data_IF_239884016148
#
_entry.id   IF_239884016148
#
_cell.length_a   1.000
_cell.length_b   1.000
_cell.length_c   1.000
_cell.angle_alpha   90.00
_cell.angle_beta   90.00
_cell.angle_gamma   90.00
#
_symmetry.space_group_name_H-M   'P 1'
#
loop_
_entity.id
_entity.type
_entity.pdbx_description
1 polymer ?
#
# COMPACT_ATOMS: atom_id res chain seq x y z
N UNK A 1 -24.91 -0.96 4.58
CA UNK A 1 -23.63 -1.48 5.38
C UNK A 1 -22.29 -1.71 4.29
N UNK A 2 -21.12 -1.49 5.17
CA UNK A 2 -20.27 -1.92 4.37
C UNK A 2 -19.94 -3.44 4.71
N UNK A 3 -19.71 -4.10 3.39
CA UNK A 3 -19.73 -5.70 3.53
C UNK A 3 -17.76 -6.01 3.67
N UNK A 4 -17.44 -6.42 3.89
CA UNK A 4 -16.15 -6.85 4.62
C UNK A 4 -15.80 -8.62 4.15
N UNK A 5 -15.02 -8.99 3.47
CA UNK A 5 -15.02 -10.53 3.55
C UNK A 5 -13.53 -10.92 4.01
N UNK A 6 -14.16 -11.67 4.91
CA UNK A 6 -13.07 -11.96 5.89
C UNK A 6 -12.20 -13.15 5.05
N UNK A 7 -12.34 -13.34 3.90
CA UNK A 7 -11.48 -14.58 3.10
C UNK A 7 -10.33 -13.24 1.80
N UNK A 8 -9.22 -13.26 2.71
CA UNK A 8 -8.65 -12.37 1.75
C UNK A 8 -7.75 -12.98 0.84
N UNK A 9 -7.80 -12.62 -1.05
CA UNK A 9 -7.68 -13.14 -2.04
C UNK A 9 -6.32 -12.94 -1.97
N UNK A 10 -4.90 -13.38 -2.30
CA UNK A 10 -3.68 -13.07 -2.12
C UNK A 10 -3.58 -13.19 -3.88
N UNK A 11 -2.64 -12.20 -4.69
CA UNK A 11 -1.93 -12.07 -5.97
C UNK A 11 -1.07 -11.46 -5.90
N UNK A 12 -0.05 -11.54 -6.63
CA UNK A 12 1.86 -10.88 -6.83
C UNK A 12 1.32 -9.85 -7.79
N UNK A 13 1.55 -8.57 -7.58
CA UNK A 13 2.06 -7.82 -8.44
C UNK A 13 2.44 -8.30 -10.07
N UNK A 14 2.95 -9.31 -10.18
CA UNK A 14 3.28 -9.69 -11.58
C UNK A 14 1.85 -10.51 -12.22
N UNK A 15 1.28 -11.34 -11.13
CA UNK A 15 -0.25 -12.15 -11.94
C UNK A 15 -1.01 -11.28 -12.41
N UNK A 16 -1.15 -9.79 -11.53
CA UNK A 16 -1.86 -8.62 -12.01
C UNK A 16 -1.93 -7.57 -12.79
N UNK A 17 -0.53 -7.92 -13.25
CA UNK A 17 -0.10 -7.31 -14.26
C UNK A 17 -0.76 -8.18 -16.01
N UNK A 18 -0.29 -9.91 -15.78
CA UNK A 18 -0.66 -10.75 -16.43
C UNK A 18 -2.38 -11.15 -16.59
N UNK A 19 -3.22 -10.83 -15.92
CA UNK A 19 -4.25 -10.77 -15.57
C UNK A 19 -5.32 -9.17 -16.53
N UNK A 20 -3.96 -8.52 -16.51
CA UNK A 20 -4.87 -7.41 -16.76
C UNK A 20 -3.55 -6.12 -17.42
N UNK A 21 -3.27 -6.98 -18.83
CA UNK A 21 -1.78 -6.35 -18.95
C UNK A 21 -2.25 -4.91 -19.95
N UNK A 22 -3.51 -4.65 -19.89
CA UNK A 22 -3.81 -3.11 -20.73
C UNK A 22 -4.29 -2.01 -19.47
N UNK A 23 -4.28 -2.57 -18.59
CA UNK A 23 -4.66 -1.30 -17.37
C UNK A 23 -3.60 -0.86 -16.80
N UNK A 24 -3.35 0.68 -16.03
CA UNK A 24 -2.89 0.70 -14.71
C UNK A 24 -2.63 -0.11 -13.93
N UNK A 25 -1.69 0.28 -12.83
CA UNK A 25 -1.87 -0.48 -11.65
C UNK A 25 -2.59 -0.15 -10.40
N UNK A 26 -3.24 1.36 -10.56
CA UNK A 26 -4.41 1.66 -10.32
C UNK A 26 -5.68 0.72 -10.59
N UNK A 27 -6.02 0.76 -11.61
CA UNK A 27 -7.13 0.43 -12.61
C UNK A 27 -6.87 -1.47 -12.21
N UNK A 28 -5.74 -1.79 -12.41
CA UNK A 28 -5.74 -3.00 -11.68
C UNK A 28 -6.11 -3.47 -10.25
N UNK A 29 -5.63 -2.81 -9.53
CA UNK A 29 -5.98 -2.86 -8.11
C UNK A 29 -7.87 -2.74 -8.11
N UNK A 30 -8.12 -1.97 -8.63
CA UNK A 30 -10.01 -1.59 -9.28
C UNK A 30 -10.24 -2.77 -9.01
N UNK A 31 -9.98 -3.55 -10.58
CA UNK A 31 -10.63 -4.92 -10.95
C UNK A 31 -10.54 -5.90 -10.06
N UNK A 32 -9.34 -6.23 -9.70
CA UNK A 32 -9.02 -7.14 -8.65
C UNK A 32 -10.14 -7.39 -7.37
N UNK A 33 -9.88 -5.76 -6.49
CA UNK A 33 -10.53 -5.37 -5.57
C UNK A 33 -12.08 -5.64 -5.28
N UNK A 34 -12.51 -4.83 -6.57
CA UNK A 34 -13.90 -5.07 -7.01
C UNK A 34 -14.35 -6.17 -7.03
N UNK A 35 -14.18 -7.54 -7.49
CA UNK A 35 -14.12 -8.36 -7.69
C UNK A 35 -13.97 -9.87 -6.58
N UNK A 36 -13.02 -9.30 -5.76
CA UNK A 36 -12.62 -10.00 -4.68
C UNK A 36 -12.97 -9.49 -2.78
N UNK A 37 -13.74 -8.05 -3.28
CA UNK A 37 -13.36 -7.31 -2.00
C UNK A 37 -12.64 -7.25 -1.18
N UNK A 38 -11.82 -8.39 -1.08
CA UNK A 38 -10.51 -7.83 0.23
C UNK A 38 -9.20 -8.82 -0.61
N UNK A 39 -8.36 -8.08 -0.74
CA UNK A 39 -7.31 -8.46 -1.68
C UNK A 39 -6.01 -7.76 -1.07
N UNK A 40 -5.21 -9.11 -0.98
CA UNK A 40 -3.16 -8.58 -0.52
C UNK A 40 -2.47 -8.80 -2.08
N UNK A 41 -2.14 -7.54 -2.46
CA UNK A 41 -1.42 -7.75 -3.46
C UNK A 41 -0.06 -7.94 -2.94
N UNK A 42 1.01 -8.70 -3.38
CA UNK A 42 2.17 -9.29 -2.76
C UNK A 42 3.33 -8.72 -3.69
N UNK A 43 4.40 -8.42 -3.48
CA UNK A 43 5.88 -7.98 -4.26
C UNK A 43 5.46 -6.43 -4.97
N UNK A 44 5.10 -5.80 -3.91
CA UNK A 44 5.07 -4.23 -4.18
C UNK A 44 6.97 -3.51 -4.09
N UNK A 45 7.05 -3.20 -5.15
CA UNK A 45 8.40 -2.07 -5.51
C UNK A 45 9.10 -3.08 -6.83
N UNK A 46 8.81 -4.27 -6.81
CA UNK A 46 10.00 -4.96 -8.06
C UNK A 46 9.38 -4.07 -9.20
N UNK A 47 10.28 -4.49 -10.27
CA UNK A 47 10.13 -3.94 -11.63
C UNK A 47 9.84 -5.05 -12.27
N UNK A 48 8.57 -4.91 -12.93
CA UNK A 48 7.20 -6.25 -13.59
C UNK A 48 8.03 -6.32 -14.75
N UNK A 49 7.49 -7.50 -15.76
CA UNK A 49 8.08 -7.98 -16.88
C UNK A 49 7.86 -6.77 -18.12
N UNK A 50 6.75 -5.59 -17.87
CA UNK A 50 6.74 -4.81 -18.66
C UNK A 50 7.72 -3.76 -18.24
N UNK A 51 8.86 -3.74 -18.04
CA UNK A 51 9.80 -2.60 -17.06
C UNK A 51 9.08 -1.88 -16.16
N UNK A 52 7.89 -1.78 -15.62
CA UNK A 52 7.59 -0.77 -14.74
C UNK A 52 7.60 -1.22 -13.13
N UNK A 53 7.22 -0.29 -12.17
CA UNK A 53 7.13 -1.03 -10.99
C UNK A 53 5.55 -0.72 -10.85
N UNK A 54 4.51 -1.97 -10.34
CA UNK A 54 3.39 -1.78 -9.29
C UNK A 54 3.40 -0.05 -8.29
N UNK A 55 3.89 -0.17 -7.86
CA UNK A 55 3.98 1.01 -7.05
C UNK A 55 5.34 1.23 -6.77
N UNK A 56 5.93 2.49 -5.50
CA UNK A 56 7.11 3.07 -5.37
C UNK A 56 7.15 2.02 -4.08
N UNK A 57 8.13 1.55 -3.50
CA UNK A 57 8.75 0.82 -2.27
C UNK A 57 9.80 0.91 -1.86
N UNK A 58 9.91 1.76 -0.85
CA UNK A 58 11.66 1.74 -0.14
C UNK A 58 12.48 0.85 -0.14
N UNK A 59 13.88 0.70 -0.28
CA UNK A 59 14.58 -0.13 -0.07
C UNK A 59 15.07 -0.50 1.24
N UNK A 60 15.11 -0.07 2.42
CA UNK A 60 15.48 -0.43 3.38
C UNK A 60 14.47 -0.84 4.31
N UNK A 61 13.71 -1.05 4.46
CA UNK A 61 12.46 -2.42 5.09
C UNK A 61 11.83 -3.06 5.24
N UNK A 62 11.28 -3.36 3.89
CA UNK A 62 10.31 -4.00 3.05
C UNK A 62 11.01 -5.21 2.31
N UNK A 63 11.37 -6.22 2.18
CA UNK A 63 11.57 -6.97 1.49
C UNK A 63 10.69 -7.53 0.34
N UNK A 64 10.81 -6.17 -1.16
CA UNK A 64 10.22 -6.66 -2.39
C UNK A 64 9.82 -7.99 -2.54
N UNK A 65 10.14 -9.44 -2.02
CA UNK A 65 10.07 -10.41 -2.32
C UNK A 65 8.71 -10.74 -1.65
N UNK A 66 8.91 -10.31 -0.55
CA UNK A 66 7.83 -10.66 0.63
C UNK A 66 6.90 -9.49 1.39
N UNK A 67 6.86 -8.53 0.90
CA UNK A 67 5.88 -7.41 0.88
C UNK A 67 4.48 -7.70 0.49
N UNK A 68 3.23 -6.69 1.24
CA UNK A 68 2.21 -6.39 0.28
C UNK A 68 1.85 -5.46 0.42
N UNK A 69 0.22 -5.17 0.28
CA UNK A 69 -0.31 -4.02 0.83
C UNK A 69 -2.15 -4.99 0.79
N UNK A 70 -2.72 -4.44 1.88
CA UNK A 70 -3.95 -4.76 1.81
C UNK A 70 -5.17 -3.81 1.19
N UNK A 71 -6.09 -3.90 0.02
CA UNK A 71 -6.75 -3.18 -0.23
C UNK A 71 -8.35 -3.97 -0.09
N UNK A 72 -9.28 -3.16 0.04
CA UNK A 72 -10.37 -3.20 0.61
C UNK A 72 -11.27 -2.48 -0.90
N UNK A 73 -12.72 -2.98 -1.11
CA UNK A 73 -13.40 -2.08 -1.73
C UNK A 73 -14.44 -1.56 -1.46
N UNK A 74 -13.93 -0.23 -1.89
CA UNK A 74 -14.98 0.85 -0.47
C UNK A 74 -16.09 1.22 -1.34
N UNK A 75 -17.24 0.79 -1.17
CA UNK A 75 -18.56 0.55 -2.22
C UNK A 75 -18.95 2.04 -1.95
N UNK A 76 -18.71 2.91 -0.98
CA UNK A 76 -19.68 4.22 -1.44
C UNK A 76 -18.92 5.00 -2.38
N UNK A 77 -17.52 4.65 -2.34
CA UNK A 77 -16.33 5.52 -3.40
C UNK A 77 -16.02 5.20 -4.60
N UNK A 78 -16.77 3.82 -5.02
CA UNK A 78 -16.36 2.72 -6.00
C UNK A 78 -14.87 2.79 -6.16
N UNK A 79 -13.99 2.31 -5.05
CA UNK A 79 -13.03 2.66 -5.62
C UNK A 79 -12.24 1.13 -4.43
N UNK A 80 -11.21 0.85 -4.97
CA UNK A 80 -9.67 0.56 -4.38
C UNK A 80 -9.40 0.97 -3.07
N UNK A 81 -9.34 0.89 -2.04
CA UNK A 81 -9.01 1.75 -0.58
C UNK A 81 -8.05 0.55 0.23
N UNK A 82 -6.67 1.08 0.34
CA UNK A 82 -5.59 0.53 0.67
C UNK A 82 -5.54 0.76 2.21
N UNK A 83 -5.48 0.11 2.96
CA UNK A 83 -5.59 0.34 4.45
C UNK A 83 -4.43 -0.44 5.05
N UNK A 84 -3.47 -1.51 4.56
CA UNK A 84 -2.26 -1.74 5.00
C UNK A 84 -1.05 -2.08 4.26
N UNK A 85 0.09 -1.24 4.41
CA UNK A 85 1.19 -2.04 4.25
C UNK A 85 2.35 -2.50 5.06
N UNK A 86 2.68 -3.71 4.81
CA UNK A 86 3.23 -5.10 5.50
C UNK A 86 4.16 -5.81 4.34
N UNK A 87 5.10 -6.25 5.70
CA UNK A 87 5.83 -7.25 5.18
C UNK A 87 7.03 -7.97 5.91
N UNK A 88 7.87 -8.94 5.69
CA UNK A 88 8.80 -8.94 6.20
C UNK A 88 9.72 -8.55 5.64
N UNK A 89 10.89 -7.83 6.90
CA UNK A 89 11.73 -7.04 6.60
C UNK A 89 12.86 -6.89 5.86
N UNK A 90 13.71 -7.03 5.52
CA UNK A 90 14.96 -6.88 4.68
C UNK A 90 15.98 -7.51 5.80
N UNK A 91 16.92 -8.73 5.17
CA UNK A 91 17.74 -9.07 6.00
C UNK A 91 18.87 -8.61 5.36
N UNK A 92 19.90 -8.88 5.35
CA UNK A 92 21.41 -8.45 4.92
C UNK A 92 21.35 -8.46 3.77
N UNK A 93 21.08 -9.40 2.66
CA UNK A 93 21.39 -9.59 1.44
C UNK A 93 20.06 -8.99 0.69
N UNK A 94 18.76 -9.02 0.93
CA UNK A 94 17.85 -8.47 0.28
C UNK A 94 18.25 -6.53 0.63
N UNK A 95 18.62 -6.20 1.87
CA UNK A 95 19.17 -5.14 2.06
C UNK A 95 20.00 -4.43 0.87
N UNK A 96 21.22 -5.19 0.78
CA UNK A 96 21.92 -4.90 -0.26
C UNK A 96 22.00 -5.11 -0.96
N UNK A 97 21.14 -6.02 -1.84
CA UNK A 97 20.37 -6.39 -3.34
C UNK A 97 19.54 -4.78 -3.31
N UNK A 98 18.54 -4.53 -2.75
CA UNK A 98 17.40 -3.35 -3.31
C UNK A 98 18.62 -2.17 -2.85
N UNK A 99 19.42 -1.63 -2.40
CA UNK A 99 19.97 -0.72 -2.46
C UNK A 99 20.95 -0.31 -3.25
N UNK A 100 21.26 -1.31 -4.61
CA UNK A 100 22.06 -1.35 -5.68
C UNK A 100 21.17 -0.92 -6.63
N UNK A 101 19.75 -2.25 -6.75
CA UNK A 101 18.66 -2.10 -7.69
C UNK A 101 18.46 -0.41 -7.45
N UNK A 102 18.04 0.48 -6.14
CA UNK A 102 17.76 1.80 -6.09
C UNK A 102 18.71 2.71 -6.62
N UNK A 103 20.11 2.45 -6.76
CA UNK A 103 21.13 3.48 -6.95
C UNK A 103 21.24 3.95 -5.63
N UNK A 104 20.78 3.57 -4.11
CA UNK A 104 20.80 4.38 -3.05
C UNK A 104 21.53 3.68 -1.83
N UNK A 105 23.14 3.24 -2.83
CA UNK A 105 24.57 2.50 -1.73
C UNK A 105 24.75 3.59 -0.97
N UNK A 106 24.77 4.80 -0.76
CA UNK A 106 25.53 5.67 0.26
C UNK A 106 25.00 5.68 1.30
N UNK A 107 23.59 4.59 1.55
CA UNK A 107 22.85 4.85 3.03
C UNK A 107 23.34 3.72 3.67
N UNK A 108 24.50 2.59 3.34
CA UNK A 108 24.95 1.98 3.97
C UNK A 108 26.06 2.65 5.07
N UNK A 109 26.00 3.85 4.79
CA UNK A 109 27.03 4.32 5.79
C UNK A 109 26.27 4.95 6.72
N UNK A 110 24.51 4.96 6.71
CA UNK A 110 24.01 5.21 7.92
C UNK A 110 23.69 4.36 8.97
N UNK A 111 23.45 4.73 10.39
CA UNK A 111 23.39 3.71 11.66
C UNK A 111 22.57 2.58 11.43
N UNK A 112 21.30 2.45 11.00
CA UNK A 112 20.59 1.68 10.96
C UNK A 112 20.86 0.59 9.86
N UNK A 113 21.59 1.17 8.51
CA UNK A 113 22.18 0.22 7.91
C UNK A 113 23.39 -0.55 7.69
N UNK A 114 24.30 -0.28 8.82
CA UNK A 114 25.44 -0.73 9.16
C UNK A 114 25.22 -1.49 10.07
N UNK A 115 24.11 -1.42 11.21
CA UNK A 115 23.41 -2.54 12.36
C UNK A 115 23.17 -3.46 11.65
N UNK A 116 21.93 -3.49 10.43
CA UNK A 116 21.32 -4.81 9.77
C UNK A 116 22.72 -5.19 8.78
N UNK A 117 23.48 -4.73 8.52
CA UNK A 117 24.19 -5.20 7.15
C UNK A 117 24.98 -6.38 8.69
N UNK A 118 25.78 -5.67 9.17
CA UNK A 118 26.53 -6.51 10.40
C UNK A 118 25.95 -7.55 11.73
N UNK A 119 24.26 -7.82 10.66
CA UNK A 119 23.84 -8.75 11.79
C UNK A 119 23.35 -8.63 13.26
N UNK A 120 23.57 -7.31 13.50
CA UNK A 120 23.02 -6.76 15.03
C UNK A 120 21.40 -6.70 15.17
N UNK A 121 20.63 -6.35 14.16
CA UNK A 121 19.34 -6.47 14.54
C UNK A 121 18.34 -7.68 13.82
N UNK A 122 17.45 -8.15 14.79
CA UNK A 122 16.48 -9.26 14.49
C UNK A 122 16.44 -9.15 13.51
N UNK A 123 15.68 -10.39 12.60
CA UNK A 123 14.44 -10.70 11.75
C UNK A 123 13.29 -10.54 12.22
N UNK A 124 12.71 -9.49 11.44
CA UNK A 124 11.13 -9.28 12.08
C UNK A 124 10.35 -9.08 10.75
N UNK A 125 8.80 -9.41 11.09
CA UNK A 125 7.69 -8.74 10.31
C UNK A 125 7.12 -7.64 10.35
N UNK A 126 6.81 -6.58 10.13
CA UNK A 126 5.63 -5.44 10.49
C UNK A 126 5.00 -4.67 8.99
N UNK A 127 4.72 -3.54 9.99
CA UNK A 127 3.26 -3.20 8.73
C UNK A 127 2.92 -1.85 9.63
N UNK A 128 2.14 -1.18 8.48
CA UNK A 128 1.51 0.03 9.02
C UNK A 128 -0.26 0.01 8.88
N UNK A 129 -1.45 0.11 9.57
CA UNK A 129 -2.34 0.12 9.12
C UNK A 129 -3.07 1.91 9.30
N UNK A 130 -3.59 2.08 8.10
CA UNK A 130 -4.52 3.56 7.94
C UNK A 130 -5.54 3.44 9.42
N UNK A 131 -5.48 3.90 10.47
CA UNK A 131 -6.66 4.65 11.41
C UNK A 131 -7.99 5.17 10.64
N UNK A 132 -7.80 6.34 10.35
CA UNK A 132 -8.30 6.87 10.01
C UNK A 132 -9.25 6.07 8.38
N UNK A 133 -8.02 5.48 7.88
CA UNK A 133 -8.70 5.04 6.73
C UNK A 133 -9.37 4.17 6.65
N UNK A 134 -9.27 3.17 7.61
CA UNK A 134 -9.88 2.05 8.49
C UNK A 134 -11.33 2.69 9.15
N UNK A 135 -11.38 3.74 9.68
CA UNK A 135 -12.39 4.18 10.08
C UNK A 135 -13.50 4.34 9.23
N UNK A 136 -12.94 4.87 7.92
CA UNK A 136 -13.85 5.72 7.50
C UNK A 136 -13.95 4.50 5.89
N UNK A 137 -13.93 3.32 6.26
CA UNK A 137 -14.31 2.61 5.39
C UNK A 137 -15.54 1.87 6.10
N UNK A 138 -15.39 1.75 7.66
CA UNK A 138 -16.27 0.84 8.60
C UNK A 138 -17.51 1.70 8.62
N UNK A 139 -17.30 2.80 8.51
CA UNK A 139 -18.15 4.04 8.43
C UNK A 139 -18.70 4.05 7.97
N UNK A 140 -18.52 4.27 6.56
CA UNK A 140 -18.79 4.13 5.15
C UNK A 140 -18.79 5.56 4.54
N UNK A 141 -18.02 6.47 5.56
CA UNK A 141 -18.03 7.67 4.61
C UNK A 141 -16.82 7.76 3.21
N UNK A 142 -17.53 9.21 2.94
CA UNK A 142 -16.94 9.68 1.93
C UNK A 142 -15.58 10.38 1.43
N UNK A 143 -15.32 10.90 2.56
CA UNK A 143 -14.19 11.66 2.44
C UNK A 143 -13.70 11.43 4.31
N UNK A 144 -12.15 11.51 4.07
CA UNK A 144 -11.07 10.87 5.18
C UNK A 144 -11.26 11.86 6.62
N UNK A 145 -11.41 13.28 6.26
CA UNK A 145 -12.01 14.44 6.89
C UNK A 145 -12.82 14.21 7.84
N UNK A 146 -13.88 12.75 7.67
CA UNK A 146 -15.51 12.99 8.27
C UNK A 146 -15.00 12.45 9.22
N UNK A 147 -13.49 11.74 9.54
CA UNK A 147 -13.12 10.93 10.68
C UNK A 147 -11.87 11.31 11.26
N UNK A 148 -11.23 12.20 10.74
CA UNK A 148 -9.88 13.13 10.84
C UNK A 148 -9.97 14.47 10.85
N UNK A 149 -9.84 14.83 11.92
CA UNK A 149 -9.20 16.68 11.77
C UNK A 149 -7.84 17.01 11.01
N UNK A 150 -7.99 17.66 10.10
CA UNK A 150 -6.69 18.15 9.35
C UNK A 150 -7.60 19.37 8.36
N UNK A 151 -6.43 20.22 7.51
CA UNK A 151 -6.74 20.58 7.03
C UNK A 151 -7.11 20.50 5.31
N UNK A 152 -7.82 21.39 4.68
CA UNK A 152 -8.39 21.58 3.38
C UNK A 152 -8.37 21.91 2.72
N UNK A 153 -7.99 22.51 1.21
CA UNK A 153 -8.05 23.56 0.52
C UNK A 153 -9.70 23.84 -0.08
N UNK A 154 -9.95 24.94 -0.24
CA UNK A 154 -11.05 25.69 -0.19
C UNK A 154 -12.30 25.05 -1.34
N UNK A 155 -12.00 24.74 -2.41
CA UNK A 155 -12.33 23.89 -3.13
C UNK A 155 -12.87 22.80 -2.86
N UNK A 156 -11.86 22.00 -1.91
CA UNK A 156 -12.73 20.59 -1.47
C UNK A 156 -13.46 20.96 0.00
N UNK A 157 -13.24 21.63 0.53
CA UNK A 157 -14.69 22.51 1.75
C UNK A 157 -15.62 22.63 0.86
N UNK A 158 -15.40 23.60 0.38
CA UNK A 158 -16.84 24.16 -0.62
C UNK A 158 -17.78 22.79 -0.71
N UNK A 159 -17.02 21.87 -1.96
CA UNK A 159 -17.30 20.45 -2.52
C UNK A 159 -18.13 19.49 -1.38
N UNK A 160 -17.43 19.86 -0.22
CA UNK A 160 -17.61 18.76 0.91
C UNK A 160 -18.94 19.18 1.49
N UNK A 161 -19.25 20.47 1.56
CA UNK A 161 -20.30 21.46 2.59
C UNK A 161 -21.70 21.24 1.19
N UNK A 162 -21.34 21.35 -0.73
CA UNK A 162 -22.43 21.05 -1.43
C UNK A 162 -22.95 19.98 -1.07
N UNK A 163 -22.66 18.98 -0.85
CA UNK A 163 -22.94 17.46 -0.72
C UNK A 163 -23.02 16.87 0.69
N UNK A 164 -22.76 17.62 1.91
CA UNK A 164 -23.59 17.47 2.87
C UNK A 164 -22.54 16.32 4.54
N UNK A 165 -21.40 16.94 3.16
CA UNK A 165 -20.12 15.96 3.68
C UNK A 165 -19.32 16.66 5.05
N UNK A 166 -19.65 16.35 6.23
CA UNK A 166 -19.13 17.26 7.30
C UNK A 166 -17.62 16.97 7.53
N UNK A 167 -16.72 17.47 7.50
CA UNK A 167 -15.18 17.90 7.53
C UNK A 167 -15.12 18.37 9.26
N UNK A 168 -13.89 17.23 10.03
CA UNK A 168 -13.55 17.75 11.46
C UNK A 168 -12.43 18.42 11.40
#
# INVERSE_FOLDING_TARGET
DTEIKKEVFFVTSQELLDMYPNLTPKQREYEITKKHKTVFISQIGKTLSNNERHDGRAPDYDDWELNGDILFYHEALDCALEISSMGIRVNEESLDRQLNISGCNYRRNLTFHKMLLNGELPQTIGGGVGQSRLCMLLIGNVHIGEVQSSIWDKATQDACEEKGVILL
#
